data_IF_537165372640
#
_entry.id   IF_537165372640
#
_cell.length_a   1.000
_cell.length_b   1.000
_cell.length_c   1.000
_cell.angle_alpha   90.00
_cell.angle_beta   90.00
_cell.angle_gamma   90.00
#
_symmetry.space_group_name_H-M   'P 1'
#
loop_
_entity.id
_entity.type
_entity.pdbx_description
1 polymer ?
#
# COMPACT_ATOMS: atom_id res chain seq x y z
N UNK A 1 -86.77 12.01 -33.42
CA UNK A 1 -87.62 12.76 -32.46
C UNK A 1 -87.62 12.55 -31.11
N UNK A 2 -86.63 12.98 -30.18
CA UNK A 2 -86.45 14.26 -30.56
C UNK A 2 -85.33 14.52 -28.81
N UNK A 3 -84.01 15.22 -28.58
CA UNK A 3 -83.32 16.43 -29.17
C UNK A 3 -84.00 17.30 -27.97
N UNK A 4 -82.60 17.84 -27.14
CA UNK A 4 -82.47 19.25 -26.74
C UNK A 4 -83.65 19.41 -25.30
N UNK A 5 -83.02 20.30 -24.53
CA UNK A 5 -81.91 20.72 -23.94
C UNK A 5 -81.99 21.30 -22.87
N UNK A 6 -81.31 21.90 -22.34
CA UNK A 6 -80.26 22.81 -21.01
C UNK A 6 -81.03 23.45 -19.94
N UNK A 7 -80.44 23.18 -18.52
CA UNK A 7 -79.85 24.30 -18.09
C UNK A 7 -80.49 24.62 -16.87
N UNK A 8 -80.03 25.12 -15.93
CA UNK A 8 -78.95 25.81 -15.05
C UNK A 8 -78.91 25.97 -13.06
N UNK A 9 -77.88 25.98 -13.19
CA UNK A 9 -77.10 26.61 -11.59
C UNK A 9 -77.81 26.78 -10.49
N UNK A 10 -76.67 26.99 -9.00
CA UNK A 10 -76.13 27.12 -8.79
C UNK A 10 -75.99 27.02 -6.77
N UNK A 11 -74.97 25.79 -6.31
CA UNK A 11 -73.77 26.92 -5.95
C UNK A 11 -72.75 26.09 -5.02
N UNK A 12 -71.92 26.10 -5.16
CA UNK A 12 -70.76 26.32 -4.20
C UNK A 12 -69.45 25.92 -4.45
N UNK A 13 -68.23 26.74 -4.26
CA UNK A 13 -67.33 26.71 -3.91
C UNK A 13 -66.20 25.89 -3.12
N UNK A 14 -65.58 24.93 -3.74
CA UNK A 14 -64.09 25.19 -2.73
C UNK A 14 -62.97 24.83 -3.87
N UNK A 15 -62.05 25.73 -4.38
CA UNK A 15 -61.09 26.02 -4.75
C UNK A 15 -60.08 25.82 -3.75
N UNK A 16 -59.37 24.67 -3.32
CA UNK A 16 -58.78 24.06 -3.15
C UNK A 16 -57.50 24.90 -4.00
N UNK A 17 -56.55 25.58 -3.93
CA UNK A 17 -54.96 25.68 -4.72
C UNK A 17 -54.68 24.37 -4.37
N UNK A 18 -54.24 23.38 -5.01
CA UNK A 18 -52.98 22.27 -4.79
C UNK A 18 -51.58 23.23 -5.11
N UNK A 19 -51.23 23.48 -4.08
CA UNK A 19 -49.65 23.90 -4.20
C UNK A 19 -49.08 22.65 -4.98
N UNK A 20 -48.56 23.01 -6.14
CA UNK A 20 -47.25 22.04 -6.44
C UNK A 20 -46.38 22.02 -5.48
N UNK A 21 -46.32 20.77 -4.53
CA UNK A 21 -45.04 20.42 -3.76
C UNK A 21 -44.15 20.32 -4.47
N UNK A 22 -42.67 21.24 -4.67
CA UNK A 22 -41.85 21.00 -5.00
C UNK A 22 -41.32 19.98 -4.76
N UNK A 23 -39.78 19.39 -6.02
CA UNK A 23 -39.47 17.87 -5.50
C UNK A 23 -39.23 17.67 -4.21
N UNK A 24 -39.27 16.62 -3.40
CA UNK A 24 -39.21 16.17 -2.01
C UNK A 24 -37.30 16.42 -1.97
N UNK A 25 -36.94 16.70 -1.28
CA UNK A 25 -35.12 16.78 -1.12
C UNK A 25 -34.65 15.22 -0.65
N UNK A 26 -33.91 14.99 -1.52
CA UNK A 26 -33.09 13.70 -1.48
C UNK A 26 -33.57 13.55 -0.11
N UNK A 27 -33.48 12.00 0.77
CA UNK A 27 -33.23 11.28 2.14
C UNK A 27 -31.12 12.19 2.09
N UNK A 28 -31.19 12.14 3.16
CA UNK A 28 -29.67 11.93 3.73
C UNK A 28 -28.67 10.67 3.63
N UNK A 29 -27.83 10.55 2.11
CA UNK A 29 -27.49 9.21 2.57
C UNK A 29 -26.72 8.38 3.38
N UNK A 30 -26.93 7.15 3.30
CA UNK A 30 -27.24 6.28 4.51
C UNK A 30 -25.30 6.30 5.28
N UNK A 31 -24.42 6.13 5.98
CA UNK A 31 -23.26 6.13 6.44
C UNK A 31 -22.72 4.76 5.85
N UNK A 32 -21.83 4.72 4.99
CA UNK A 32 -21.16 3.27 4.74
C UNK A 32 -19.62 3.50 5.45
N UNK A 33 -19.62 2.82 6.13
CA UNK A 33 -18.32 2.55 6.82
C UNK A 33 -16.85 2.69 6.37
N UNK A 34 -17.00 1.57 4.64
CA UNK A 34 -16.08 1.34 3.78
C UNK A 34 -15.33 3.11 3.17
N UNK A 35 -16.95 3.53 3.55
CA UNK A 35 -16.29 4.86 2.47
C UNK A 35 -16.00 6.26 3.56
N UNK A 36 -16.28 5.88 5.09
CA UNK A 36 -15.25 6.65 5.88
C UNK A 36 -14.30 6.29 5.84
N UNK A 37 -13.05 5.51 5.46
CA UNK A 37 -11.68 5.66 5.20
C UNK A 37 -11.20 5.95 3.70
N UNK A 38 -11.95 5.62 2.80
CA UNK A 38 -11.70 6.53 1.82
C UNK A 38 -11.87 8.18 2.30
N UNK A 39 -12.84 8.56 3.25
CA UNK A 39 -12.46 10.23 3.39
C UNK A 39 -11.37 10.24 4.25
N UNK A 40 -11.66 9.23 5.28
CA UNK A 40 -9.76 9.44 5.63
C UNK A 40 -8.77 9.27 5.19
N UNK A 41 -8.07 8.75 3.98
CA UNK A 41 -7.47 8.60 3.30
C UNK A 41 -7.04 10.38 2.27
N UNK A 42 -8.65 10.56 1.91
CA UNK A 42 -8.55 11.90 1.34
C UNK A 42 -8.06 12.86 2.41
N UNK A 43 -8.68 12.95 3.21
CA UNK A 43 -8.18 13.95 4.89
C UNK A 43 -6.88 13.78 5.05
N UNK A 44 -6.29 13.00 4.35
CA UNK A 44 -4.76 12.50 4.98
C UNK A 44 -4.45 12.11 5.99
N UNK A 45 -5.53 11.53 6.75
CA UNK A 45 -5.15 10.84 8.08
C UNK A 45 -4.70 9.66 7.83
N UNK A 46 -4.77 8.92 6.56
CA UNK A 46 -4.16 7.66 6.43
C UNK A 46 -2.94 7.62 5.08
N UNK A 47 -2.25 6.91 5.60
CA UNK A 47 -1.48 6.65 4.44
C UNK A 47 -1.94 6.11 3.20
N UNK A 48 -2.01 6.05 1.80
CA UNK A 48 -2.40 5.26 0.96
C UNK A 48 -1.11 3.79 0.49
N UNK A 49 -2.04 3.02 0.53
CA UNK A 49 -0.98 1.95 -0.57
C UNK A 49 -1.08 1.69 -1.74
N UNK A 50 -0.86 1.57 -2.63
CA UNK A 50 -1.29 1.57 -3.95
C UNK A 50 -0.54 -0.07 -4.49
N UNK A 51 -1.10 -1.26 -4.88
CA UNK A 51 -0.21 -2.41 -5.70
C UNK A 51 -0.62 -2.04 -7.01
N UNK A 52 1.36 -1.57 -7.76
CA UNK A 52 1.11 -1.36 -9.04
C UNK A 52 2.61 -1.68 -9.54
N UNK A 53 2.02 -2.97 -10.69
CA UNK A 53 3.25 -3.87 -11.01
C UNK A 53 4.17 -3.38 -11.89
N UNK A 54 2.85 -3.01 -13.66
CA UNK A 54 3.13 -2.46 -14.96
C UNK A 54 3.50 -0.87 -14.73
N UNK A 55 4.07 -0.76 -15.85
CA UNK A 55 4.26 0.60 -16.01
C UNK A 55 3.36 1.42 -16.15
N UNK A 56 1.83 0.49 -16.51
CA UNK A 56 0.35 1.66 -17.10
C UNK A 56 0.06 1.88 -15.71
N UNK A 57 -0.11 0.46 -14.68
CA UNK A 57 -0.70 0.78 -13.31
C UNK A 57 0.35 1.89 -12.88
N UNK A 58 1.60 2.16 -12.78
CA UNK A 58 1.95 2.98 -12.05
C UNK A 58 1.58 4.20 -12.75
N UNK A 59 1.57 4.41 -13.81
CA UNK A 59 1.06 5.54 -14.15
C UNK A 59 -0.39 5.95 -13.21
N UNK A 60 -1.68 4.94 -13.86
CA UNK A 60 -2.86 5.43 -13.01
C UNK A 60 -2.48 5.84 -11.35
N UNK A 61 -1.66 5.34 -10.84
CA UNK A 61 -1.21 5.57 -9.50
C UNK A 61 -0.88 6.70 -9.35
N UNK A 62 0.30 7.24 -9.95
CA UNK A 62 0.70 8.80 -9.67
C UNK A 62 -0.45 9.79 -10.16
N UNK A 63 -1.28 9.25 -11.16
CA UNK A 63 -1.76 10.23 -11.63
C UNK A 63 -3.27 10.57 -10.10
N UNK A 64 -3.43 9.48 -10.06
CA UNK A 64 -4.02 9.36 -8.65
C UNK A 64 -3.16 9.94 -7.30
N UNK A 65 -2.29 9.90 -7.22
CA UNK A 65 -1.48 10.37 -5.91
C UNK A 65 -1.39 11.91 -5.88
N UNK A 66 -1.06 12.44 -7.32
CA UNK A 66 -1.14 13.86 -7.86
C UNK A 66 -2.49 14.30 -7.59
N UNK A 67 -3.55 14.25 -7.77
CA UNK A 67 -5.28 14.57 -8.16
C UNK A 67 -5.51 14.66 -6.58
N UNK A 68 -5.11 13.67 -5.78
CA UNK A 68 -5.62 13.69 -4.10
C UNK A 68 -4.53 13.98 -3.23
N UNK A 69 -3.53 14.91 -3.41
CA UNK A 69 -2.21 14.56 -2.78
C UNK A 69 -1.56 14.02 -1.76
N UNK A 70 -1.51 12.39 -2.26
CA UNK A 70 -1.36 11.51 -1.34
C UNK A 70 0.08 11.17 -0.76
N UNK A 71 -0.14 11.22 0.44
CA UNK A 71 1.41 10.26 1.25
C UNK A 71 1.52 8.77 0.72
N UNK A 72 1.90 8.57 -0.43
CA UNK A 72 2.11 7.28 -0.77
C UNK A 72 3.02 6.09 -0.99
N UNK A 73 2.51 4.81 -0.68
CA UNK A 73 3.72 3.85 -0.86
C UNK A 73 2.75 2.84 -1.90
N UNK A 74 3.91 3.04 -3.38
CA UNK A 74 3.43 2.11 -4.39
C UNK A 74 3.98 0.36 -3.74
N UNK A 75 3.59 -0.37 -3.61
CA UNK A 75 3.90 -1.97 -4.14
C UNK A 75 4.01 -2.49 -5.02
N UNK A 76 5.38 -3.50 -4.86
CA UNK A 76 5.80 -4.03 -6.13
C UNK A 76 6.68 -3.39 -7.03
N UNK A 77 6.08 -2.66 -7.76
CA UNK A 77 6.61 -0.94 -8.82
C UNK A 77 8.01 -2.43 -9.88
N UNK A 78 7.55 -3.38 -9.74
CA UNK A 78 8.32 -4.28 -10.67
C UNK A 78 9.05 -3.86 -12.42
N UNK A 79 8.27 -2.89 -12.88
CA UNK A 79 7.93 -1.79 -13.99
C UNK A 79 8.97 -0.50 -13.93
N UNK A 80 9.03 -0.31 -12.99
CA UNK A 80 9.56 1.53 -12.28
C UNK A 80 10.61 1.98 -13.35
N UNK A 81 11.95 1.05 -13.38
CA UNK A 81 12.80 1.37 -14.61
C UNK A 81 12.18 1.82 -15.98
N UNK A 82 10.70 1.66 -16.33
CA UNK A 82 10.61 2.53 -17.42
C UNK A 82 9.91 3.75 -17.28
N UNK A 83 9.68 3.97 -15.71
CA UNK A 83 9.40 5.26 -15.12
C UNK A 83 9.52 6.20 -14.48
N UNK A 84 11.24 5.70 -13.89
CA UNK A 84 11.85 6.60 -12.97
C UNK A 84 12.07 8.40 -12.75
N UNK A 85 11.65 9.33 -14.22
CA UNK A 85 11.89 10.27 -13.89
C UNK A 85 10.34 10.47 -13.54
N UNK A 86 9.22 9.90 -14.18
CA UNK A 86 8.09 10.55 -13.44
C UNK A 86 7.86 9.93 -11.82
N UNK A 87 8.63 9.14 -11.41
CA UNK A 87 8.32 8.76 -10.28
C UNK A 87 9.36 9.87 -9.28
N UNK A 88 10.23 10.35 -9.97
CA UNK A 88 10.90 11.17 -9.28
C UNK A 88 10.58 12.51 -9.23
N UNK A 89 9.48 13.03 -9.75
CA UNK A 89 9.11 14.18 -9.72
C UNK A 89 8.06 14.38 -8.75
N UNK A 90 7.62 13.49 -8.20
CA UNK A 90 6.75 12.86 -6.52
C UNK A 90 7.71 13.11 -5.58
N UNK A 91 7.25 14.22 -4.92
CA UNK A 91 7.94 14.55 -3.42
C UNK A 91 7.45 13.71 -2.04
N UNK A 92 6.54 13.00 -2.49
CA UNK A 92 5.72 12.43 -1.35
C UNK A 92 5.51 10.83 -1.45
N UNK A 93 6.54 9.98 -2.42
CA UNK A 93 6.45 8.79 -2.67
C UNK A 93 7.22 7.86 -2.13
N UNK A 94 7.19 7.13 -2.18
CA UNK A 94 7.84 5.97 -1.51
C UNK A 94 7.70 4.31 -2.44
N UNK A 95 8.59 3.49 -2.81
CA UNK A 95 8.42 2.41 -3.08
C UNK A 95 8.76 0.98 -2.37
N UNK A 96 7.82 0.13 -2.30
CA UNK A 96 7.66 -0.91 -1.37
C UNK A 96 8.10 -2.71 -2.68
N UNK A 97 9.62 -2.74 -2.36
CA UNK A 97 9.43 -3.55 -3.39
C UNK A 97 9.26 -5.45 -2.72
N UNK A 98 8.35 -6.28 -3.53
CA UNK A 98 8.57 -7.50 -3.09
C UNK A 98 9.10 -8.27 -3.85
N UNK A 99 9.26 -9.50 -3.21
CA UNK A 99 9.96 -10.22 -4.35
C UNK A 99 9.40 -10.42 -5.07
N UNK A 100 9.92 -10.13 -6.68
CA UNK A 100 9.58 -10.34 -8.43
C UNK A 100 8.49 -11.91 -8.21
N UNK A 101 6.99 -11.55 -8.50
CA UNK A 101 6.16 -12.89 -8.62
C UNK A 101 6.99 -13.28 -10.23
N UNK A 102 7.17 -15.02 -10.08
CA UNK A 102 7.21 -15.31 -11.18
C UNK A 102 6.37 -16.39 -11.70
N UNK A 103 5.09 -15.68 -11.92
CA UNK A 103 3.95 -16.91 -12.52
C UNK A 103 4.47 -18.19 -13.26
N UNK A 104 3.23 -19.06 -13.37
CA UNK A 104 3.82 -20.19 -14.19
C UNK A 104 3.37 -20.24 -15.67
N UNK A 105 2.53 -19.07 -15.69
CA UNK A 105 2.13 -18.49 -16.82
C UNK A 105 3.00 -17.46 -18.00
N UNK A 106 3.09 -17.74 -18.73
CA UNK A 106 4.30 -16.90 -19.91
C UNK A 106 3.27 -15.69 -20.24
N UNK A 107 3.65 -14.77 -20.56
CA UNK A 107 2.70 -13.27 -21.41
C UNK A 107 2.23 -12.37 -20.37
N UNK A 108 1.65 -12.77 -19.25
CA UNK A 108 1.10 -11.68 -18.39
C UNK A 108 1.83 -11.20 -17.52
N UNK A 109 3.01 -11.18 -17.16
CA UNK A 109 3.94 -10.61 -16.32
C UNK A 109 4.36 -9.44 -16.13
N UNK A 110 4.85 -8.36 -15.64
CA UNK A 110 5.27 -7.37 -15.33
C UNK A 110 6.76 -7.64 -15.53
N UNK A 111 7.76 -6.62 -16.61
CA UNK A 111 9.20 -7.47 -16.71
C UNK A 111 9.94 -6.63 -15.78
N UNK A 112 10.55 -6.94 -14.52
CA UNK A 112 10.85 -6.93 -13.97
C UNK A 112 12.84 -6.18 -14.26
N UNK A 113 13.35 -5.56 -14.57
CA UNK A 113 14.69 -5.36 -14.75
C UNK A 113 15.34 -5.22 -13.77
N UNK A 114 16.50 -6.41 -14.12
CA UNK A 114 17.56 -7.00 -13.10
C UNK A 114 18.63 -6.00 -12.73
N UNK A 115 18.74 -4.61 -13.20
CA UNK A 115 19.51 -3.69 -12.62
C UNK A 115 18.47 -2.49 -11.95
N UNK A 116 17.34 -2.86 -11.66
CA UNK A 116 16.32 -1.92 -10.97
C UNK A 116 16.21 -1.33 -9.98
N UNK A 117 17.20 -2.19 -8.95
CA UNK A 117 17.79 -1.70 -7.31
C UNK A 117 19.06 -0.58 -7.69
N UNK A 118 19.89 -1.02 -8.44
CA UNK A 118 20.72 0.09 -8.84
C UNK A 118 20.21 1.31 -9.85
N UNK A 119 18.99 1.03 -10.29
CA UNK A 119 18.43 2.27 -10.84
C UNK A 119 17.81 3.27 -9.75
N UNK A 120 17.00 2.71 -8.85
CA UNK A 120 16.06 3.20 -7.90
C UNK A 120 17.43 3.93 -6.84
N UNK A 121 18.43 3.08 -6.42
CA UNK A 121 19.10 3.86 -5.33
C UNK A 121 19.79 5.35 -6.41
N UNK A 122 20.08 5.15 -7.50
CA UNK A 122 20.56 6.05 -8.82
C UNK A 122 19.69 7.40 -8.61
N UNK A 123 18.66 7.18 -8.32
CA UNK A 123 17.09 8.12 -8.53
C UNK A 123 16.93 8.53 -7.93
N UNK A 124 17.79 8.26 -6.43
CA UNK A 124 17.14 8.64 -4.94
C UNK A 124 15.68 8.54 -4.59
N UNK A 125 14.74 7.78 -5.30
CA UNK A 125 13.68 7.48 -4.94
C UNK A 125 13.75 6.59 -3.28
N UNK A 126 12.85 6.95 -2.29
CA UNK A 126 12.97 6.01 -1.49
C UNK A 126 12.18 4.88 -1.66
N UNK A 127 13.03 3.66 -1.00
CA UNK A 127 12.39 2.01 -1.30
C UNK A 127 12.50 1.61 -0.12
N UNK A 128 12.32 0.38 -0.36
CA UNK A 128 11.99 -0.68 0.89
C UNK A 128 11.57 -2.13 0.39
N UNK A 129 12.09 -3.26 1.63
CA UNK A 129 11.45 -4.41 0.93
C UNK A 129 10.36 -5.10 1.61
N UNK A 130 9.29 -5.65 0.87
CA UNK A 130 8.36 -6.40 1.44
C UNK A 130 8.51 -7.99 1.46
N UNK A 131 7.68 -8.40 1.89
CA UNK A 131 7.45 -10.18 1.82
C UNK A 131 6.36 -10.13 0.69
N UNK A 132 5.89 -9.49 0.46
CA UNK A 132 4.35 -9.83 -0.82
C UNK A 132 3.33 -10.59 -0.37
N UNK A 133 3.67 -10.78 0.89
CA UNK A 133 2.57 -11.82 1.65
C UNK A 133 2.85 -13.67 2.05
N UNK A 134 1.46 -14.31 1.86
CA UNK A 134 1.53 -15.45 2.90
C UNK A 134 2.73 -16.18 3.20
N UNK A 135 3.36 -16.78 1.70
CA UNK A 135 4.26 -17.85 1.33
C UNK A 135 5.41 -17.07 1.61
N UNK A 136 5.88 -16.49 1.67
CA UNK A 136 7.69 -15.62 1.45
C UNK A 136 7.69 -14.77 2.58
N UNK A 137 8.94 -15.70 3.67
CA UNK A 137 9.62 -15.06 4.79
C UNK A 137 10.34 -13.36 3.80
N UNK A 138 10.00 -12.66 5.20
CA UNK A 138 11.02 -11.17 4.83
C UNK A 138 11.92 -11.28 4.89
N UNK A 139 12.91 -11.84 5.61
CA UNK A 139 14.06 -12.40 5.61
C UNK A 139 14.38 -13.00 4.22
N UNK A 140 14.16 -13.88 4.04
CA UNK A 140 14.56 -14.52 2.49
C UNK A 140 13.93 -13.69 1.32
N UNK A 141 13.07 -12.57 1.51
CA UNK A 141 12.64 -11.55 0.34
C UNK A 141 13.74 -10.66 0.53
N UNK A 142 14.90 -10.28 1.39
CA UNK A 142 15.62 -8.98 1.88
C UNK A 142 16.84 -9.98 1.34
N UNK A 143 17.06 -11.27 1.43
CA UNK A 143 18.44 -11.87 1.41
C UNK A 143 18.39 -11.93 -0.60
N UNK A 144 17.25 -12.33 -1.19
CA UNK A 144 16.86 -11.87 -2.62
C UNK A 144 17.58 -10.83 -3.24
N UNK A 145 16.68 -9.88 -2.61
CA UNK A 145 16.73 -8.51 -2.90
C UNK A 145 18.15 -7.93 -3.05
N UNK A 146 18.90 -8.12 -1.81
CA UNK A 146 20.14 -7.57 -1.71
C UNK A 146 21.26 -7.99 -2.61
N UNK A 147 21.05 -9.43 -2.73
CA UNK A 147 22.04 -10.34 -3.71
C UNK A 147 21.60 -9.49 -5.53
N UNK A 148 20.36 -8.59 -5.52
CA UNK A 148 19.89 -7.48 -6.88
C UNK A 148 20.93 -6.51 -6.58
N UNK A 149 21.11 -5.86 -5.23
CA UNK A 149 21.71 -4.72 -4.93
C UNK A 149 23.01 -4.92 -5.09
N UNK A 150 24.18 -3.62 -5.82
CA UNK A 150 25.61 -4.04 -5.50
C UNK A 150 26.37 -3.16 -4.79
N UNK A 151 26.85 -4.50 -3.97
CA UNK A 151 27.09 -4.72 -2.04
C UNK A 151 26.24 -4.40 -1.21
N UNK A 152 24.76 -4.06 -1.67
CA UNK A 152 24.19 -3.86 -0.30
C UNK A 152 23.80 -5.09 0.56
N UNK A 153 24.44 -4.45 2.36
CA UNK A 153 23.57 -5.64 3.11
C UNK A 153 22.67 -6.00 3.63
N UNK A 154 22.39 -7.35 3.68
CA UNK A 154 20.58 -8.00 3.92
C UNK A 154 20.39 -6.78 4.93
N UNK A 155 21.35 -6.95 6.09
CA UNK A 155 20.70 -6.19 7.84
C UNK A 155 20.77 -4.77 6.83
N UNK A 156 21.11 -3.75 6.20
CA UNK A 156 20.88 -2.84 5.95
C UNK A 156 19.72 -2.49 5.10
N UNK A 157 19.00 -3.11 4.23
CA UNK A 157 18.00 -3.20 3.64
C UNK A 157 16.65 -3.44 4.48
N UNK A 158 16.93 -4.61 5.93
CA UNK A 158 16.23 -4.75 6.62
C UNK A 158 16.13 -3.40 7.72
N UNK A 159 17.17 -2.64 8.22
CA UNK A 159 16.84 -1.55 9.12
C UNK A 159 16.30 -0.56 8.39
N UNK A 160 16.32 -0.13 6.58
CA UNK A 160 15.71 0.48 5.72
C UNK A 160 14.48 0.34 5.76
N UNK A 161 14.08 -0.41 6.07
CA UNK A 161 12.40 -0.07 6.47
C UNK A 161 11.63 0.31 6.80
N UNK A 162 12.29 1.08 7.88
CA UNK A 162 11.73 1.99 8.94
C UNK A 162 11.04 3.21 8.39
N UNK A 163 9.98 3.53 7.73
CA UNK A 163 9.27 5.12 7.24
C UNK A 163 9.19 5.88 8.34
N UNK A 164 10.10 5.55 9.53
CA UNK A 164 10.11 6.46 10.52
C UNK A 164 11.36 7.25 10.65
N UNK A 165 11.76 7.87 9.30
CA UNK A 165 13.02 8.95 9.75
C UNK A 165 14.22 8.36 8.98
N UNK A 166 15.23 8.83 9.72
CA UNK A 166 16.70 8.96 9.49
C UNK A 166 16.80 8.03 10.90
N UNK A 167 16.91 6.93 11.02
CA UNK A 167 17.55 6.21 12.52
C UNK A 167 16.42 5.07 12.29
N UNK A 168 15.57 4.79 12.30
CA UNK A 168 14.54 3.35 12.34
C UNK A 168 15.23 2.32 12.13
N UNK A 169 15.29 1.16 12.80
CA UNK A 169 16.10 0.22 13.29
C UNK A 169 17.97 0.15 13.20
N UNK A 170 18.89 1.58 13.77
CA UNK A 170 19.84 1.25 14.08
C UNK A 170 19.27 1.01 16.07
N UNK A 171 19.98 0.21 16.38
CA UNK A 171 20.42 0.66 17.93
C UNK A 171 21.01 1.90 18.32
N UNK A 172 19.91 2.38 19.06
CA UNK A 172 20.50 3.55 20.05
C UNK A 172 20.03 3.56 21.08
N UNK A 173 20.67 4.68 21.95
CA UNK A 173 20.18 4.39 23.27
C UNK A 173 18.81 5.05 23.11
N UNK A 174 17.67 4.58 24.26
CA UNK A 174 16.59 4.36 23.93
C UNK A 174 15.50 3.23 22.94
N UNK A 175 16.59 2.24 22.43
CA UNK A 175 16.36 1.74 21.35
C UNK A 175 15.21 0.39 22.29
N UNK A 176 14.31 -0.07 21.63
CA UNK A 176 13.43 -1.13 22.40
C UNK A 176 13.47 -2.55 21.64
N UNK A 177 13.59 -2.49 20.12
CA UNK A 177 13.53 -3.66 19.58
C UNK A 177 14.80 -4.13 19.06
N UNK A 178 14.99 -5.76 19.44
CA UNK A 178 16.33 -6.08 19.30
C UNK A 178 16.00 -7.57 18.58
N UNK A 179 17.24 -8.03 17.84
CA UNK A 179 17.34 -9.43 17.11
C UNK A 179 18.45 -9.91 17.46
N UNK A 180 18.56 -11.04 18.20
CA UNK A 180 19.81 -11.59 18.70
C UNK A 180 20.02 -13.07 18.01
N UNK A 181 20.73 -13.00 16.88
CA UNK A 181 21.44 -13.96 15.40
C UNK A 181 21.76 -15.00 16.47
N UNK A 182 22.57 -16.04 15.44
CA UNK A 182 23.47 -16.92 15.98
C UNK A 182 24.71 -16.91 15.28
N UNK A 183 24.60 -15.71 14.21
CA UNK A 183 26.16 -15.84 13.14
C UNK A 183 25.49 -14.31 12.65
N UNK A 184 26.50 -14.06 12.15
CA UNK A 184 26.43 -12.45 11.50
C UNK A 184 25.28 -12.93 10.40
N UNK A 185 24.36 -11.75 10.71
CA UNK A 185 23.24 -11.73 9.48
C UNK A 185 23.38 -11.11 7.85
N UNK A 186 24.46 -9.85 8.05
CA UNK A 186 25.10 -9.42 7.18
C UNK A 186 26.32 -10.21 5.98
N UNK A 187 26.68 -11.65 6.47
CA UNK A 187 27.56 -11.69 6.19
C UNK A 187 27.21 -13.68 5.30
N UNK A 188 26.56 -14.08 6.50
CA UNK A 188 25.96 -14.96 6.54
C UNK A 188 24.62 -15.93 6.58
N UNK A 189 24.35 -16.25 4.93
CA UNK A 189 22.78 -16.49 4.80
C UNK A 189 22.14 -17.73 5.34
N UNK A 190 23.09 -18.51 6.42
CA UNK A 190 22.72 -19.30 7.11
C UNK A 190 22.57 -18.77 8.20
N UNK A 191 22.56 -17.43 8.88
CA UNK A 191 22.19 -16.94 10.03
C UNK A 191 21.15 -17.02 10.47
N UNK A 192 20.28 -16.90 11.52
CA UNK A 192 19.25 -17.08 11.57
C UNK A 192 18.89 -16.63 13.54
N UNK A 193 17.77 -16.10 14.12
CA UNK A 193 17.51 -15.25 14.68
C UNK A 193 17.32 -16.40 15.84
N UNK A 194 17.95 -16.20 17.32
CA UNK A 194 17.82 -16.54 18.39
C UNK A 194 17.15 -16.42 19.38
N UNK A 195 16.88 -15.16 19.52
CA UNK A 195 15.96 -14.31 20.00
C UNK A 195 15.56 -13.10 19.39
N UNK A 196 14.03 -12.64 19.68
CA UNK A 196 13.31 -11.71 19.60
C UNK A 196 13.21 -10.43 20.82
N UNK A 197 13.64 -9.15 20.93
CA UNK A 197 13.15 -8.74 21.99
C UNK A 197 12.45 -7.33 21.65
N UNK A 198 11.37 -7.44 21.96
CA UNK A 198 10.41 -5.61 22.15
C UNK A 198 9.65 -5.24 22.88
N UNK A 199 10.24 -4.14 23.33
CA UNK A 199 9.88 -3.19 24.45
C UNK A 199 10.43 -3.43 25.95
N UNK A 200 12.04 -4.37 25.54
CA UNK A 200 12.29 -4.80 26.63
C UNK A 200 11.91 -6.67 27.19
N UNK A 201 10.82 -6.79 26.68
CA UNK A 201 10.06 -8.39 26.44
C UNK A 201 10.51 -9.56 25.43
N UNK A 202 11.06 -10.52 25.97
CA UNK A 202 11.46 -11.50 25.04
C UNK A 202 10.13 -12.15 24.32
N UNK A 203 9.38 -11.54 22.88
CA UNK A 203 8.93 -12.17 22.46
C UNK A 203 8.53 -13.48 22.05
N UNK A 204 9.92 -14.02 21.34
CA UNK A 204 10.12 -15.15 20.61
C UNK A 204 11.98 -15.26 21.53
N UNK A 205 11.87 -16.75 21.25
CA UNK A 205 12.87 -17.76 21.43
C UNK A 205 13.02 -18.81 20.87
N UNK A 206 14.37 -19.07 19.89
CA UNK A 206 14.57 -20.24 19.46
C UNK A 206 14.30 -21.62 20.37
N UNK A 207 13.16 -22.78 20.04
CA UNK A 207 13.68 -23.58 21.08
C UNK A 207 14.78 -24.57 20.92
N UNK A 208 15.10 -24.79 22.38
CA UNK A 208 16.48 -25.62 22.70
C UNK A 208 16.74 -27.16 21.98
N UNK A 209 17.24 -27.34 21.20
CA UNK A 209 17.39 -28.81 20.27
C UNK A 209 16.47 -28.83 19.04
N UNK A 210 16.26 -27.55 18.05
CA UNK A 210 16.26 -28.05 17.12
C UNK A 210 17.15 -28.56 16.38
N UNK A 211 17.54 -29.69 15.49
CA UNK A 211 18.58 -29.96 14.39
C UNK A 211 18.42 -29.07 13.37
N UNK A 212 19.59 -28.97 12.68
CA UNK A 212 19.70 -27.91 11.54
C UNK A 212 19.02 -28.65 10.26
N UNK A 213 17.69 -28.12 10.37
CA UNK A 213 17.02 -28.23 8.88
C UNK A 213 15.73 -28.95 8.61
N UNK A 214 14.51 -28.47 10.21
CA UNK A 214 13.20 -28.43 10.00
C UNK A 214 12.72 -26.92 10.04
N UNK A 215 12.45 -26.84 8.51
CA UNK A 215 11.51 -25.55 8.05
C UNK A 215 11.09 -26.32 6.83
#
# INVERSE_FOLDING_TARGET
>A
DDKDDKDDKDDKDDKEKEEEKGPEKPGRPQRNPASDILLQALDHELPVMITARRSQDLQNALDLIEEFGFVATIQGADEAHLMLEALQEMDQLSILLDVPRVPLQRGSVPRRDSALISRLEASGIEWSVASGGESTSLWRSIQMIAGQADGASPLRLALAQGSRGRGAGWLRKGGSELVLWDKNPAQDPLARPQRVIIDGTVVWQRPAGTREGSF
#
